data_IF_237913919012
#
_entry.id   IF_237913919012
#
_cell.length_a   1.000
_cell.length_b   1.000
_cell.length_c   1.000
_cell.angle_alpha   90.00
_cell.angle_beta   90.00
_cell.angle_gamma   90.00
#
_symmetry.space_group_name_H-M   'P 1'
#
loop_
_entity.id
_entity.type
_entity.pdbx_description
1 polymer ?
#
# COMPACT_ATOMS: atom_id res chain seq x y z
N UNK A 1 18.09 -16.89 12.85
CA UNK A 1 16.63 -17.52 13.32
C UNK A 1 15.57 -17.94 13.32
N UNK A 2 14.87 -18.14 11.93
CA UNK A 2 13.42 -17.87 11.79
C UNK A 2 12.90 -19.07 12.57
N UNK A 3 11.80 -18.07 13.39
CA UNK A 3 11.13 -19.11 14.51
C UNK A 3 10.39 -20.28 13.92
N UNK A 4 10.45 -21.18 13.79
CA UNK A 4 9.72 -22.29 13.27
C UNK A 4 8.44 -22.24 13.58
N UNK A 5 7.68 -21.78 14.16
CA UNK A 5 6.20 -21.35 14.58
C UNK A 5 5.60 -20.20 13.35
N UNK A 6 6.27 -19.82 12.62
CA UNK A 6 6.00 -18.77 12.08
C UNK A 6 5.60 -19.34 10.21
N UNK A 7 5.91 -20.21 10.52
CA UNK A 7 5.72 -21.53 9.03
C UNK A 7 4.82 -21.98 8.93
N UNK A 8 4.47 -22.13 10.17
CA UNK A 8 3.05 -23.00 9.71
C UNK A 8 1.67 -21.88 9.58
N UNK A 9 0.70 -22.81 8.36
CA UNK A 9 -0.28 -22.38 8.44
C UNK A 9 -1.14 -22.29 9.28
N UNK A 10 -2.11 -20.99 10.07
CA UNK A 10 -2.58 -19.79 9.15
C UNK A 10 -1.46 -18.77 9.01
N UNK A 11 -0.66 -18.50 10.13
CA UNK A 11 0.00 -17.20 10.81
C UNK A 11 1.51 -17.23 9.56
N UNK A 12 1.87 -17.83 8.64
CA UNK A 12 2.87 -17.76 7.80
C UNK A 12 1.79 -16.50 6.16
N UNK A 13 0.57 -17.06 6.36
CA UNK A 13 -0.08 -16.27 5.48
C UNK A 13 -0.51 -14.73 6.06
N UNK A 14 -0.57 -15.00 6.94
CA UNK A 14 -0.75 -13.31 8.02
C UNK A 14 0.27 -12.71 8.36
N UNK A 15 1.42 -13.20 8.38
CA UNK A 15 2.47 -12.73 8.60
C UNK A 15 3.20 -11.88 6.65
N UNK A 16 2.47 -12.31 5.81
CA UNK A 16 2.97 -12.12 4.97
C UNK A 16 1.90 -11.00 4.10
N UNK A 17 0.97 -10.43 5.31
CA UNK A 17 0.08 -9.83 5.15
C UNK A 17 -0.06 -8.67 5.58
N UNK A 18 0.36 -8.43 7.10
CA UNK A 18 0.95 -7.64 7.72
C UNK A 18 2.25 -6.69 7.25
N UNK A 19 2.03 -5.18 7.34
CA UNK A 19 3.12 -4.44 7.03
C UNK A 19 4.01 -4.62 8.26
N UNK A 20 3.37 -4.93 9.92
CA UNK A 20 4.26 -5.00 11.13
C UNK A 20 4.96 -5.98 10.50
N UNK A 21 4.82 -7.18 10.60
CA UNK A 21 5.66 -8.19 10.60
C UNK A 21 6.68 -8.12 9.55
N UNK A 22 6.26 -7.57 8.23
CA UNK A 22 7.22 -7.79 7.32
C UNK A 22 8.73 -6.15 7.79
N UNK A 23 7.92 -5.29 8.31
CA UNK A 23 9.15 -4.42 9.07
C UNK A 23 9.82 -4.78 10.08
N UNK A 24 9.21 -5.95 11.00
CA UNK A 24 9.99 -6.40 12.08
C UNK A 24 11.32 -7.79 11.74
N UNK A 25 10.50 -8.26 10.58
CA UNK A 25 11.44 -9.23 9.69
C UNK A 25 12.79 -8.22 9.55
N UNK A 26 12.83 -7.36 8.91
CA UNK A 26 13.35 -6.46 7.98
C UNK A 26 14.31 -5.88 9.24
N UNK A 27 13.98 -5.25 10.56
CA UNK A 27 14.54 -4.96 11.75
C UNK A 27 15.41 -6.22 12.23
N UNK A 28 15.12 -7.73 12.15
CA UNK A 28 15.33 -8.40 12.84
C UNK A 28 16.53 -8.75 11.72
N UNK A 29 16.90 -8.71 10.35
CA UNK A 29 18.05 -8.88 9.94
C UNK A 29 18.83 -8.18 9.95
N UNK A 30 19.01 -6.56 10.10
CA UNK A 30 20.10 -5.37 10.33
C UNK A 30 20.38 -5.45 11.83
N UNK A 31 19.77 -6.23 12.88
CA UNK A 31 20.21 -6.72 14.16
C UNK A 31 20.82 -7.70 13.39
N UNK A 32 20.73 -8.67 12.70
CA UNK A 32 21.56 -9.78 12.56
C UNK A 32 22.98 -9.26 11.62
N UNK A 33 22.70 -8.80 11.09
CA UNK A 33 24.47 -7.99 10.42
C UNK A 33 25.15 -6.85 11.12
N UNK A 34 24.34 -6.24 12.35
CA UNK A 34 25.37 -5.67 13.24
C UNK A 34 25.60 -6.47 14.10
N UNK A 35 25.28 -7.73 15.14
CA UNK A 35 25.74 -8.37 15.58
C UNK A 35 26.35 -9.29 15.10
N UNK A 36 27.01 -9.23 13.86
CA UNK A 36 27.69 -10.27 12.89
C UNK A 36 29.31 -9.65 13.70
N UNK A 37 29.99 -10.88 14.83
CA UNK A 37 31.44 -10.65 14.83
C UNK A 37 32.22 -10.87 13.79
N UNK A 38 31.90 -10.73 12.65
CA UNK A 38 32.51 -10.80 11.24
C UNK A 38 33.15 -9.06 10.81
N UNK A 39 34.29 -8.84 11.22
CA UNK A 39 35.21 -7.71 11.64
C UNK A 39 34.92 -7.52 9.65
N UNK A 40 34.35 -5.87 9.42
CA UNK A 40 34.33 -5.60 8.35
C UNK A 40 35.62 -5.21 7.35
N UNK A 41 35.57 -6.52 6.20
CA UNK A 41 36.82 -6.31 5.55
C UNK A 41 37.05 -4.72 4.89
N UNK A 42 36.04 -4.04 4.45
CA UNK A 42 35.79 -3.43 2.92
C UNK A 42 35.59 -1.83 4.15
N UNK A 43 35.89 -1.03 3.31
CA UNK A 43 35.08 0.55 3.82
C UNK A 43 33.89 0.50 3.60
N UNK A 44 33.53 0.12 2.51
CA UNK A 44 32.27 0.26 1.99
C UNK A 44 30.82 -0.91 3.16
N UNK A 45 31.65 -1.93 3.76
CA UNK A 45 30.56 -3.13 4.55
C UNK A 45 30.55 -2.53 5.42
N UNK A 46 32.04 -1.63 6.14
CA UNK A 46 31.99 -0.74 7.64
C UNK A 46 30.74 0.73 7.43
N UNK A 47 30.71 1.26 6.15
CA UNK A 47 29.70 2.43 5.67
C UNK A 47 28.42 1.98 6.21
N UNK A 48 27.84 0.84 5.57
CA UNK A 48 26.98 0.07 5.34
C UNK A 48 26.23 -0.62 7.35
N UNK A 49 27.32 -1.70 7.57
CA UNK A 49 26.48 -1.38 9.19
C UNK A 49 26.61 0.21 9.71
N UNK A 50 27.47 1.05 9.83
CA UNK A 50 27.36 2.22 9.99
C UNK A 50 25.95 2.81 10.30
N UNK A 51 25.91 2.83 8.66
CA UNK A 51 24.31 3.36 8.39
C UNK A 51 23.05 2.97 9.01
N UNK A 52 23.49 1.44 9.07
CA UNK A 52 21.97 0.67 9.56
C UNK A 52 22.29 0.87 11.16
N UNK A 53 23.47 1.44 11.52
CA UNK A 53 23.09 0.85 13.35
C UNK A 53 22.38 2.13 13.84
N UNK A 54 23.18 3.84 13.01
CA UNK A 54 22.46 4.90 13.26
C UNK A 54 21.05 5.07 12.57
N UNK A 55 20.92 4.48 11.65
CA UNK A 55 19.19 4.49 11.09
C UNK A 55 18.56 3.92 12.12
N UNK A 56 18.60 2.60 12.84
CA UNK A 56 18.20 1.85 13.85
C UNK A 56 18.15 3.26 15.56
N UNK A 57 19.37 3.46 15.78
CA UNK A 57 19.28 4.21 16.69
C UNK A 57 18.28 5.88 16.64
N UNK A 58 17.50 6.33 15.61
CA UNK A 58 17.12 7.40 15.22
C UNK A 58 16.22 6.57 15.29
N UNK A 59 15.88 5.66 14.19
CA UNK A 59 14.18 5.30 14.98
C UNK A 59 13.67 5.18 15.69
N UNK A 60 14.40 4.29 16.80
CA UNK A 60 14.13 4.31 18.43
C UNK A 60 13.90 5.25 18.97
N UNK A 61 14.78 6.58 18.61
CA UNK A 61 14.71 7.68 19.19
C UNK A 61 13.96 8.73 18.81
N UNK A 62 13.45 8.66 17.91
CA UNK A 62 11.75 9.25 17.22
C UNK A 62 10.44 8.30 17.80
N UNK A 63 11.00 7.29 18.18
CA UNK A 63 10.13 5.94 18.44
C UNK A 63 9.56 6.65 19.72
N UNK A 64 10.69 6.69 20.77
CA UNK A 64 10.55 7.26 22.32
C UNK A 64 9.70 8.34 21.93
N UNK A 65 10.51 9.44 20.98
CA UNK A 65 10.05 10.87 21.30
C UNK A 65 8.13 10.66 21.09
N UNK A 66 7.73 9.68 20.18
CA UNK A 66 6.48 9.56 19.88
C UNK A 66 5.69 9.07 21.27
N UNK A 67 6.39 7.85 21.91
CA UNK A 67 5.59 7.64 23.23
C UNK A 67 5.85 8.65 24.44
N UNK A 68 6.39 9.26 24.33
CA UNK A 68 6.99 10.35 25.20
C UNK A 68 5.57 11.24 24.82
N UNK A 69 5.21 12.09 23.63
CA UNK A 69 4.35 12.77 23.02
C UNK A 69 2.92 12.45 23.08
N UNK A 70 2.83 11.19 23.25
CA UNK A 70 1.32 10.04 23.14
C UNK A 70 0.82 10.05 24.49
N UNK A 71 1.74 9.72 25.50
CA UNK A 71 1.74 9.40 26.88
C UNK A 71 1.59 10.41 27.69
N UNK A 72 2.09 11.59 27.20
CA UNK A 72 2.24 13.03 28.07
C UNK A 72 0.58 13.21 27.90
N UNK A 73 -0.07 13.99 29.04
CA UNK A 73 -1.21 14.43 29.47
C UNK A 73 -2.52 13.56 28.46
N UNK A 74 -1.84 12.42 28.99
CA UNK A 74 -3.23 11.28 28.81
C UNK A 74 -3.76 11.47 26.99
N UNK A 75 -3.07 11.77 26.38
CA UNK A 75 -3.82 12.02 24.89
C UNK A 75 -4.56 10.96 24.24
N UNK A 76 -4.00 9.55 25.07
CA UNK A 76 -4.35 8.74 24.23
C UNK A 76 -6.06 8.07 24.75
N UNK A 77 -6.00 8.43 25.97
CA UNK A 77 -7.64 8.86 25.95
C UNK A 77 -8.62 9.55 25.39
N UNK A 78 -8.04 11.28 25.21
CA UNK A 78 -8.24 11.64 24.17
C UNK A 78 -8.27 11.44 22.76
N UNK A 79 -7.44 10.75 22.46
CA UNK A 79 -7.44 9.79 20.59
C UNK A 79 -8.56 8.81 20.58
N UNK A 80 -8.95 8.20 21.73
CA UNK A 80 -10.08 6.83 21.89
C UNK A 80 -11.15 8.24 21.87
N UNK A 81 -11.22 8.81 22.67
CA UNK A 81 -12.40 9.58 22.77
C UNK A 81 -13.04 9.91 21.40
N UNK A 82 -12.15 10.39 20.74
CA UNK A 82 -12.22 11.15 19.25
C UNK A 82 -12.52 10.26 18.45
N UNK A 83 -12.28 8.58 18.61
CA UNK A 83 -11.90 7.91 17.32
C UNK A 83 -13.47 7.91 17.22
N UNK A 84 -14.60 7.30 17.88
CA UNK A 84 -16.06 7.45 17.86
C UNK A 84 -16.49 7.67 17.13
N UNK A 85 -16.47 9.33 17.61
CA UNK A 85 -17.36 10.31 16.78
C UNK A 85 -16.53 10.48 14.79
N UNK A 86 -15.88 10.24 15.01
CA UNK A 86 -14.90 10.31 13.43
C UNK A 86 -15.33 9.15 12.96
N UNK A 87 -15.71 7.72 13.42
CA UNK A 87 -16.24 6.66 13.11
C UNK A 87 -17.59 6.82 12.91
N UNK A 88 -18.17 7.84 13.51
CA UNK A 88 -19.91 8.12 13.51
C UNK A 88 -20.23 9.19 12.12
N UNK A 89 -18.89 10.37 12.07
CA UNK A 89 -19.40 10.52 11.30
C UNK A 89 -18.89 10.13 9.55
N UNK A 90 -17.73 9.24 9.50
CA UNK A 90 -17.61 8.98 8.52
C UNK A 90 -18.62 7.58 7.87
N UNK A 91 -19.60 7.02 8.74
CA UNK A 91 -20.66 6.42 9.04
C UNK A 91 -21.70 7.24 8.22
N UNK A 92 -22.20 8.32 8.44
CA UNK A 92 -23.19 9.21 8.28
C UNK A 92 -22.84 9.69 6.52
N UNK A 93 -21.30 10.03 6.80
CA UNK A 93 -21.34 10.74 5.48
C UNK A 93 -21.68 8.99 3.96
N UNK A 94 -20.77 8.09 4.63
CA UNK A 94 -20.97 6.83 3.64
C UNK A 94 -22.70 6.55 3.66
N UNK A 95 -23.19 6.97 3.90
CA UNK A 95 -24.70 6.84 4.22
C UNK A 95 -25.41 7.60 3.39
N UNK A 96 -25.33 9.03 3.68
CA UNK A 96 -26.09 10.19 2.67
C UNK A 96 -25.31 9.85 1.15
N UNK A 97 -24.12 9.39 1.38
CA UNK A 97 -23.74 8.66 -0.06
C UNK A 97 -24.16 8.11 -0.42
N UNK A 98 -24.90 6.65 -0.31
CA UNK A 98 -25.36 5.66 -0.54
C UNK A 98 -26.33 6.31 -0.76
N UNK A 99 -27.23 7.22 0.13
CA UNK A 99 -28.84 7.63 0.16
C UNK A 99 -28.58 8.73 -1.52
N UNK A 100 -27.52 9.43 -1.35
CA UNK A 100 -27.55 10.22 -2.37
C UNK A 100 -27.88 9.62 -4.26
N UNK A 101 -26.87 8.07 -3.51
CA UNK A 101 -26.92 7.38 -5.36
C UNK A 101 -27.89 6.45 -5.68
N UNK A 102 -28.75 6.38 -4.82
CA UNK A 102 -30.34 5.68 -4.42
C UNK A 102 -31.02 6.85 -5.15
N UNK A 103 -31.09 7.86 -5.48
CA UNK A 103 -31.58 9.11 -5.41
C UNK A 103 -32.13 9.07 -6.76
N UNK A 104 -31.19 9.85 -7.49
CA UNK A 104 -30.74 10.46 -8.91
C UNK A 104 -29.93 11.05 -8.76
N UNK A 105 -28.48 10.69 -8.71
CA UNK A 105 -27.29 10.54 -8.99
C UNK A 105 -27.16 12.08 -10.17
N UNK A 106 -26.31 12.78 -10.32
CA UNK A 106 -26.34 13.33 -11.22
C UNK A 106 -27.18 13.20 -12.32
N UNK A 107 -28.55 13.37 -11.90
CA UNK A 107 -29.67 13.52 -13.03
C UNK A 107 -29.97 12.16 -13.82
N UNK A 108 -28.88 11.03 -13.36
CA UNK A 108 -28.71 9.46 -14.11
C UNK A 108 -29.70 8.97 -13.76
N UNK A 109 -31.29 8.23 -14.57
CA UNK A 109 -32.30 7.75 -13.94
C UNK A 109 -31.32 6.32 -14.11
N UNK A 110 -31.35 6.15 -12.56
CA UNK A 110 -31.09 4.80 -12.29
C UNK A 110 -32.07 3.89 -12.70
N UNK A 111 -31.46 2.69 -12.46
CA UNK A 111 -32.38 1.32 -12.30
C UNK A 111 -32.94 1.49 -10.92
N UNK A 112 -34.35 1.54 -10.24
CA UNK A 112 -34.56 2.18 -9.08
C UNK A 112 -34.96 0.21 -8.25
N UNK A 113 -35.12 -0.63 -9.08
CA UNK A 113 -35.58 -2.03 -8.18
C UNK A 113 -33.46 -2.25 -7.91
N UNK A 114 -32.97 -2.67 -8.91
CA UNK A 114 -31.39 -2.57 -8.56
C UNK A 114 -31.23 -1.78 -7.80
N UNK A 115 -30.76 -0.35 -7.66
CA UNK A 115 -30.84 0.54 -6.58
C UNK A 115 -31.49 0.16 -5.33
N UNK A 116 -32.62 0.22 -5.25
CA UNK A 116 -32.88 -0.48 -3.63
C UNK A 116 -32.27 -1.38 -2.95
N UNK A 117 -32.35 -2.69 -3.69
CA UNK A 117 -31.01 -4.12 -3.24
C UNK A 117 -30.07 -3.52 -3.14
N UNK A 118 -29.00 -3.19 -4.09
CA UNK A 118 -27.87 -2.55 -3.67
C UNK A 118 -27.55 -1.66 -2.45
N UNK A 119 -28.25 -0.18 -2.37
CA UNK A 119 -28.17 0.26 -1.38
C UNK A 119 -28.79 -0.07 0.56
N UNK A 120 -29.63 -0.95 0.24
CA UNK A 120 -29.95 -1.48 1.36
C UNK A 120 -28.79 -2.44 1.63
N UNK A 121 -28.60 -3.39 0.76
CA UNK A 121 -27.03 -4.43 0.98
C UNK A 121 -26.10 -3.49 1.83
N UNK A 122 -25.80 -2.43 1.09
CA UNK A 122 -24.17 -1.77 1.39
C UNK A 122 -24.79 -0.58 2.98
N UNK A 123 -26.03 -0.36 2.90
CA UNK A 123 -26.19 0.45 4.15
C UNK A 123 -26.62 -0.53 5.23
N UNK A 124 -26.82 -1.85 5.26
CA UNK A 124 -26.47 -3.24 6.26
C UNK A 124 -25.57 -3.15 7.23
N UNK A 125 -24.51 -2.91 5.78
CA UNK A 125 -22.87 -3.16 6.04
C UNK A 125 -22.23 -2.48 7.12
N UNK A 126 -22.62 -1.02 6.61
CA UNK A 126 -22.45 0.17 7.28
C UNK A 126 -22.88 0.53 8.84
N UNK A 127 -24.05 -0.12 8.63
CA UNK A 127 -24.49 -0.12 9.72
C UNK A 127 -23.83 -1.36 11.06
N UNK A 128 -24.04 -2.76 10.47
CA UNK A 128 -22.81 -3.23 10.95
C UNK A 128 -21.69 -3.21 11.72
N UNK A 129 -20.56 -2.44 10.36
CA UNK A 129 -19.28 -2.06 10.63
C UNK A 129 -19.39 -1.17 11.70
N UNK A 130 -20.50 -0.16 11.93
CA UNK A 130 -20.18 1.08 13.11
C UNK A 130 -20.87 0.69 14.37
N UNK A 131 -21.54 -0.44 14.23
CA UNK A 131 -22.17 -1.10 15.77
C UNK A 131 -21.42 -2.14 16.05
N UNK A 132 -20.02 -2.17 15.94
CA UNK A 132 -19.06 -3.37 15.82
C UNK A 132 -17.95 -2.03 16.38
N UNK A 133 -17.89 -0.76 15.82
CA UNK A 133 -16.80 -0.13 16.48
C UNK A 133 -17.67 0.14 17.84
N UNK A 134 -18.36 0.42 17.58
CA UNK A 134 -19.31 0.89 19.53
C UNK A 134 -19.05 -0.28 20.51
N UNK A 135 -19.13 -1.43 19.91
CA UNK A 135 -19.01 -2.82 20.59
C UNK A 135 -17.81 -3.36 20.87
N UNK A 136 -16.56 -2.37 20.60
CA UNK A 136 -15.34 -2.39 20.64
C UNK A 136 -14.90 -1.15 21.37
N UNK A 137 -15.57 -0.23 21.81
CA UNK A 137 -15.54 1.39 22.16
C UNK A 137 -14.42 1.15 23.92
N UNK A 138 -15.13 0.43 24.31
CA UNK A 138 -14.61 0.48 26.02
C UNK A 138 -12.71 -0.37 25.58
N UNK A 139 -12.36 -0.98 24.64
CA UNK A 139 -11.50 -2.02 24.56
C UNK A 139 -10.79 -1.05 23.74
N UNK A 140 -11.28 0.19 22.95
CA UNK A 140 -9.90 1.69 22.23
C UNK A 140 -9.35 1.73 22.68
N UNK A 141 -9.10 2.52 23.90
CA UNK A 141 -8.12 2.91 24.41
C UNK A 141 -7.05 2.19 25.20
N UNK A 142 -7.65 1.04 25.69
CA UNK A 142 -6.58 0.08 25.82
C UNK A 142 -5.93 -0.78 25.44
N UNK A 143 -6.58 -0.53 23.35
CA UNK A 143 -5.80 -1.09 22.43
C UNK A 143 -4.79 0.42 21.78
N UNK A 144 -5.18 0.93 22.09
CA UNK A 144 -4.43 2.42 21.56
C UNK A 144 -3.14 2.38 22.58
N UNK A 145 -3.00 2.72 23.89
CA UNK A 145 -2.00 2.04 24.89
C UNK A 145 -1.25 1.04 24.54
N UNK A 146 -1.56 0.01 24.52
CA UNK A 146 -0.41 -0.95 23.32
C UNK A 146 -0.07 -0.80 22.27
N UNK A 147 -0.41 0.00 21.68
CA UNK A 147 -0.26 -0.03 20.03
C UNK A 147 1.14 1.60 20.38
N UNK A 148 0.39 2.71 21.29
CA UNK A 148 1.42 3.43 21.53
C UNK A 148 2.91 2.60 22.41
N UNK A 149 2.59 1.62 23.47
CA UNK A 149 3.97 0.81 24.17
C UNK A 149 4.68 0.53 22.79
N UNK A 150 4.19 0.17 21.55
CA UNK A 150 5.28 -0.29 20.83
C UNK A 150 6.33 0.39 20.17
N UNK A 151 5.77 1.61 19.95
CA UNK A 151 6.55 2.89 19.02
C UNK A 151 7.71 2.65 19.85
N UNK A 152 8.59 2.39 21.33
CA UNK A 152 9.46 2.24 21.50
C UNK A 152 10.41 1.17 20.98
N UNK A 153 9.63 0.21 20.15
CA UNK A 153 10.28 -0.78 19.16
C UNK A 153 11.12 0.43 17.71
N UNK A 154 10.42 1.63 18.14
CA UNK A 154 10.65 2.27 16.71
C UNK A 154 9.54 3.32 16.07
N UNK A 155 9.60 4.46 15.58
CA UNK A 155 8.67 5.11 14.79
C UNK A 155 8.32 3.85 13.56
N UNK A 156 9.24 3.59 12.62
CA UNK A 156 8.62 2.64 11.35
C UNK A 156 7.85 1.89 11.58
N UNK A 157 8.19 0.63 13.14
CA UNK A 157 6.91 -0.29 13.68
C UNK A 157 5.93 0.58 13.49
N UNK A 158 5.80 1.82 14.53
CA UNK A 158 4.72 2.21 14.80
C UNK A 158 4.02 2.32 13.60
N UNK A 159 4.29 3.18 12.17
CA UNK A 159 3.69 3.67 11.30
C UNK A 159 3.02 1.96 10.49
N UNK A 160 4.19 1.06 10.46
CA UNK A 160 3.16 -0.13 10.07
C UNK A 160 2.15 -0.68 10.84
N UNK A 161 1.74 -0.52 12.25
CA UNK A 161 0.43 -0.81 13.09
C UNK A 161 -0.20 -0.10 12.60
N UNK A 162 0.20 1.55 12.36
CA UNK A 162 -0.84 2.33 11.88
C UNK A 162 -1.54 1.91 10.62
N UNK A 163 -0.87 1.76 9.31
CA UNK A 163 -1.10 1.19 7.97
C UNK A 163 -2.09 0.07 8.78
N UNK A 164 -1.96 -1.23 9.32
CA UNK A 164 -2.64 -2.16 9.69
C UNK A 164 -3.60 -2.13 10.03
N UNK A 165 -3.52 -1.00 11.01
CA UNK A 165 -4.99 -0.82 11.96
C UNK A 165 -5.86 0.02 10.82
N UNK A 166 -5.14 0.98 9.95
CA UNK A 166 -6.13 1.70 8.76
C UNK A 166 -6.86 0.55 7.74
N UNK A 167 -5.93 -0.46 7.31
CA UNK A 167 -6.72 -2.09 6.60
C UNK A 167 -8.07 -2.08 7.50
N UNK A 168 -7.59 -2.96 8.47
CA UNK A 168 -8.68 -3.56 9.48
C UNK A 168 -9.94 -2.47 9.22
N UNK A 169 -9.62 -1.74 9.76
CA UNK A 169 -10.75 -0.71 9.71
C UNK A 169 -11.59 -0.32 8.76
N UNK A 170 -10.96 0.05 7.51
CA UNK A 170 -11.75 0.07 6.28
C UNK A 170 -11.86 -0.99 5.66
N UNK A 171 -11.61 -2.31 6.08
CA UNK A 171 -12.29 -3.50 5.77
C UNK A 171 -13.53 -3.46 4.76
N UNK A 172 -14.15 -3.04 5.56
CA UNK A 172 -15.58 -2.84 4.73
C UNK A 172 -15.94 -2.29 3.40
N UNK A 173 -14.87 -0.98 3.69
CA UNK A 173 -14.45 -0.42 2.06
C UNK A 173 -14.05 -1.32 0.93
N UNK A 174 -13.17 -2.12 1.18
CA UNK A 174 -12.62 -3.18 0.90
C UNK A 174 -13.69 -4.31 0.02
N UNK A 175 -14.32 -4.82 0.96
CA UNK A 175 -15.35 -5.32 0.70
C UNK A 175 -16.20 -5.29 -0.59
N UNK A 176 -16.94 -3.57 0.01
CA UNK A 176 -18.15 -3.24 -1.26
C UNK A 176 -17.29 -2.95 -2.62
N UNK A 177 -15.93 -2.85 -2.78
CA UNK A 177 -15.05 -2.32 -4.06
C UNK A 177 -15.04 -4.25 -4.39
N UNK A 178 -14.78 -5.06 -3.84
CA UNK A 178 -14.74 -6.47 -4.38
C UNK A 178 -16.20 -6.94 -4.70
N UNK A 179 -17.06 -6.75 -4.55
CA UNK A 179 -18.55 -6.55 -4.51
C UNK A 179 -18.72 -5.96 -5.60
N UNK A 180 -18.70 -4.90 -5.36
CA UNK A 180 -19.23 -4.22 -7.15
C UNK A 180 -18.29 -4.09 -8.02
N UNK A 181 -16.75 -4.79 -8.22
CA UNK A 181 -15.92 -4.69 -8.98
C UNK A 181 -16.28 -6.19 -9.54
N UNK A 182 -16.69 -7.26 -8.82
CA UNK A 182 -17.04 -8.78 -9.52
C UNK A 182 -18.35 -8.82 -10.04
N UNK A 183 -19.42 -7.55 -9.32
CA UNK A 183 -20.84 -7.46 -10.42
C UNK A 183 -20.88 -6.75 -11.53
N UNK A 184 -19.71 -5.86 -11.66
CA UNK A 184 -19.44 -5.00 -12.52
C UNK A 184 -18.90 -6.21 -13.96
N UNK A 185 -18.13 -6.72 -13.81
CA UNK A 185 -17.16 -7.59 -14.39
C UNK A 185 -18.25 -8.86 -14.75
N UNK A 186 -19.34 -9.52 -14.29
CA UNK A 186 -20.26 -10.08 -14.28
C UNK A 186 -21.10 -9.72 -15.62
N UNK A 187 -21.44 -7.97 -15.24
CA UNK A 187 -22.32 -8.00 -16.45
C UNK A 187 -21.76 -7.36 -17.35
N UNK A 188 -20.72 -7.62 -17.30
CA UNK A 188 -19.41 -6.95 -18.82
C UNK A 188 -19.33 -8.26 -19.85
N UNK A 189 -19.15 -9.42 -18.95
CA UNK A 189 -18.69 -10.62 -19.65
C UNK A 189 -20.42 -11.26 -19.92
N UNK A 190 -21.13 -10.93 -18.82
CA UNK A 190 -22.45 -11.33 -19.52
C UNK A 190 -23.02 -10.42 -20.75
N UNK A 191 -22.70 -9.08 -20.66
CA UNK A 191 -22.92 -8.56 -22.27
C UNK A 191 -22.24 -8.94 -23.05
N UNK A 192 -21.06 -9.05 -23.22
CA UNK A 192 -20.04 -9.56 -24.11
C UNK A 192 -20.37 -10.61 -24.91
N UNK A 193 -21.02 -11.74 -24.09
CA UNK A 193 -21.19 -13.02 -23.96
C UNK A 193 -22.61 -13.28 -25.23
N UNK A 194 -23.63 -12.00 -24.60
CA UNK A 194 -24.97 -12.28 -25.45
C UNK A 194 -24.51 -11.02 -26.55
N UNK A 195 -23.59 -10.48 -26.82
CA UNK A 195 -23.32 -9.66 -27.71
C UNK A 195 -22.79 -10.64 -28.90
N UNK A 196 -22.21 -11.79 -28.39
CA UNK A 196 -21.74 -12.82 -29.06
C UNK A 196 -22.93 -13.37 -29.62
N UNK A 197 -23.94 -13.96 -29.23
CA UNK A 197 -24.99 -14.60 -29.32
C UNK A 197 -26.13 -13.98 -30.60
N UNK A 198 -25.78 -12.62 -30.95
CA UNK A 198 -26.68 -12.30 -31.93
C UNK A 198 -25.60 -12.19 -33.01
N UNK A 199 -24.06 -12.16 -32.80
CA UNK A 199 -23.48 -12.34 -34.27
C UNK A 199 -23.39 -13.36 -34.74
N UNK A 200 -24.76 -14.69 -34.41
CA UNK A 200 -23.74 -16.34 -34.14
C UNK A 200 -22.63 -16.57 -34.02
N UNK A 201 -21.89 -16.18 -33.03
CA UNK A 201 -21.09 -16.57 -32.23
C UNK A 201 -21.29 -16.86 -31.25
N UNK A 202 -19.64 -17.93 -30.96
CA UNK A 202 -19.81 -19.12 -29.52
C UNK A 202 -18.26 -18.79 -29.06
N UNK A 203 -17.90 -18.56 -27.63
CA UNK A 203 -16.58 -18.83 -27.48
C UNK A 203 -16.77 -20.42 -26.91
N UNK A 204 -15.51 -20.62 -27.89
CA UNK A 204 -15.26 -22.24 -27.17
C UNK A 204 -13.92 -22.43 -26.30
N UNK A 205 -14.05 -22.98 -25.16
CA UNK A 205 -13.76 -22.43 -23.95
C UNK A 205 -11.87 -23.83 -24.33
N UNK A 206 -12.28 -24.62 -24.97
CA UNK A 206 -11.45 -25.97 -25.23
C UNK A 206 -10.42 -25.65 -26.23
N UNK A 207 -10.68 -24.46 -27.60
CA UNK A 207 -9.71 -24.37 -28.44
C UNK A 207 -9.78 -22.79 -28.03
N UNK A 208 -10.09 -21.92 -27.12
CA UNK A 208 -9.48 -20.52 -26.54
C UNK A 208 -9.92 -20.12 -28.22
N UNK A 209 -11.04 -20.19 -28.74
CA UNK A 209 -11.51 -19.08 -29.71
C UNK A 209 -12.73 -19.02 -30.25
N UNK A 210 -13.44 -18.21 -30.96
CA UNK A 210 -14.51 -17.92 -31.48
C UNK A 210 -15.12 -18.98 -32.45
N UNK A 211 -16.16 -19.31 -32.82
CA UNK A 211 -16.52 -20.44 -33.44
C UNK A 211 -17.97 -19.78 -33.94
N UNK A 212 -18.13 -19.88 -35.45
CA UNK A 212 -20.12 -19.37 -35.32
C UNK A 212 -20.48 -20.46 -35.08
N UNK A 213 -21.88 -20.04 -34.46
CA UNK A 213 -23.08 -21.15 -34.09
C UNK A 213 -24.43 -20.52 -34.63
N UNK A 214 -25.54 -21.84 -35.41
CA UNK A 214 -26.37 -21.27 -35.69
C UNK A 214 -27.07 -21.51 -34.62
N UNK A 215 -27.56 -20.25 -33.94
CA UNK A 215 -29.06 -20.08 -33.06
C UNK A 215 -30.43 -20.45 -33.40
N UNK A 216 -31.31 -20.99 -32.70
CA UNK A 216 -33.07 -20.42 -32.84
C UNK A 216 -33.47 -19.37 -32.31
N UNK A 217 -34.55 -19.13 -33.20
CA UNK A 217 -35.10 -17.79 -33.61
C UNK A 217 -35.71 -17.72 -31.44
N UNK A 218 -36.27 -18.79 -30.67
CA UNK A 218 -36.40 -18.18 -29.49
C UNK A 218 -35.15 -18.39 -28.65
N UNK A 219 -34.11 -18.90 -28.86
CA UNK A 219 -32.81 -18.51 -28.40
C UNK A 219 -31.89 -17.17 -28.17
N UNK A 220 -32.45 -16.56 -29.95
CA UNK A 220 -31.78 -15.57 -30.15
C UNK A 220 -33.22 -14.06 -28.95
N UNK A 221 -34.25 -14.87 -29.18
CA UNK A 221 -34.96 -13.71 -28.62
C UNK A 221 -35.12 -13.80 -27.18
N UNK A 222 -34.75 -15.25 -26.76
CA UNK A 222 -34.50 -14.97 -25.10
C UNK A 222 -33.20 -14.08 -24.44
N UNK A 223 -31.97 -14.24 -25.82
CA UNK A 223 -31.11 -13.50 -25.40
C UNK A 223 -30.68 -12.01 -25.29
N UNK A 224 -31.92 -11.78 -26.78
CA UNK A 224 -32.06 -10.45 -26.82
C UNK A 224 -32.98 -9.20 -25.21
N UNK A 225 -33.94 -9.98 -25.15
CA UNK A 225 -34.45 -9.89 -23.48
C UNK A 225 -33.52 -9.56 -22.58
N UNK A 226 -32.77 -10.01 -22.46
CA UNK A 226 -31.42 -10.18 -21.35
C UNK A 226 -30.29 -9.13 -21.40
N UNK A 227 -30.14 -9.48 -22.53
CA UNK A 227 -28.94 -8.29 -22.70
C UNK A 227 -29.73 -7.14 -22.92
N UNK A 228 -30.98 -6.38 -23.06
CA UNK A 228 -31.77 -5.76 -23.01
C UNK A 228 -31.75 -5.06 -21.29
N UNK A 229 -32.17 -6.21 -21.01
CA UNK A 229 -32.17 -6.02 -19.05
C UNK A 229 -30.56 -5.61 -18.82
N UNK A 230 -29.62 -6.50 -18.97
CA UNK A 230 -27.99 -6.30 -18.52
C UNK A 230 -27.65 -4.71 -18.80
N UNK A 231 -28.78 -4.58 -20.26
CA UNK A 231 -27.63 -3.29 -20.65
C UNK A 231 -28.68 -1.96 -19.91
N UNK A 232 -29.64 -1.95 -19.52
CA UNK A 232 -30.16 -1.03 -18.48
C UNK A 232 -30.04 -1.34 -17.48
N UNK A 233 -29.73 -2.30 -16.40
CA UNK A 233 -29.20 -2.46 -15.46
C UNK A 233 -27.59 -2.05 -15.54
N UNK A 234 -26.84 -1.97 -16.33
CA UNK A 234 -25.06 -1.72 -16.39
C UNK A 234 -24.73 -0.26 -16.08
N UNK A 235 -25.38 1.14 -16.13
CA UNK A 235 -25.12 2.05 -15.37
C UNK A 235 -25.15 2.51 -14.33
N UNK A 236 -26.41 1.56 -13.81
CA UNK A 236 -26.44 1.60 -11.61
C UNK A 236 -25.34 0.56 -10.91
N UNK A 237 -24.70 -0.36 -11.90
CA UNK A 237 -23.98 -0.95 -11.41
C UNK A 237 -22.10 -0.51 -11.55
N UNK A 238 -21.92 0.29 -12.81
CA UNK A 238 -20.73 1.02 -12.94
C UNK A 238 -20.82 1.88 -12.14
N UNK A 239 -21.76 2.72 -11.71
CA UNK A 239 -21.39 4.03 -10.75
C UNK A 239 -21.52 3.22 -9.12
N UNK A 240 -22.45 1.72 -9.20
CA UNK A 240 -21.31 1.90 -7.18
C UNK A 240 -20.20 1.37 -7.67
N UNK A 241 -19.50 0.53 -8.76
CA UNK A 241 -18.60 0.39 -8.44
C UNK A 241 -17.50 1.44 -8.34
N UNK A 242 -17.69 2.60 -9.62
CA UNK A 242 -17.04 3.49 -10.02
C UNK A 242 -16.85 4.07 -8.28
N UNK A 243 -17.86 4.54 -7.34
CA UNK A 243 -17.97 5.17 -5.93
C UNK A 243 -16.86 4.82 -4.79
N UNK A 244 -17.04 2.84 -4.88
CA UNK A 244 -16.66 2.38 -3.89
C UNK A 244 -14.88 1.80 -4.54
N UNK A 245 -14.66 2.36 -5.79
CA UNK A 245 -13.29 2.74 -6.37
C UNK A 245 -12.36 3.49 -6.33
N UNK A 246 -13.13 4.30 -5.93
CA UNK A 246 -12.58 5.93 -5.61
C UNK A 246 -12.47 5.99 -4.03
N UNK A 247 -13.42 5.60 -2.93
CA UNK A 247 -13.41 5.21 -1.81
C UNK A 247 -12.22 4.55 -1.73
N UNK A 248 -11.55 3.44 -2.53
CA UNK A 248 -10.29 2.18 -2.13
C UNK A 248 -9.05 3.05 -2.07
N UNK A 249 -9.42 3.50 -3.92
CA UNK A 249 -8.12 4.21 -3.94
C UNK A 249 -7.49 5.46 -2.88
N UNK A 250 -8.32 6.27 -2.54
CA UNK A 250 -8.59 7.27 -1.35
C UNK A 250 -7.31 6.39 0.02
N UNK A 251 -7.85 5.21 0.20
CA UNK A 251 -7.28 4.32 1.48
C UNK A 251 -5.97 3.93 0.42
N UNK A 252 -6.06 3.36 -0.24
CA UNK A 252 -4.99 3.05 -0.67
C UNK A 252 -3.70 3.90 -0.80
N UNK A 253 -4.13 5.12 -1.05
CA UNK A 253 -3.01 6.01 -1.29
C UNK A 253 -2.96 6.91 0.55
N UNK A 254 -3.31 6.50 0.96
CA UNK A 254 -2.73 7.03 3.01
C UNK A 254 -2.34 5.88 2.64
N UNK A 255 -2.36 4.53 2.66
CA UNK A 255 -1.72 3.73 3.29
C UNK A 255 -0.03 3.63 2.62
N UNK A 256 0.12 4.00 0.98
CA UNK A 256 1.09 4.12 0.50
C UNK A 256 1.87 5.41 0.61
N UNK A 257 1.17 6.32 1.51
CA UNK A 257 2.15 7.73 1.88
C UNK A 257 2.61 7.00 3.54
N UNK A 258 1.77 6.17 4.30
CA UNK A 258 2.65 5.65 5.04
C UNK A 258 3.75 4.51 4.72
N UNK A 259 3.84 3.88 3.94
CA UNK A 259 4.76 3.17 3.07
C UNK A 259 5.62 3.86 2.62
N UNK A 260 5.33 4.88 1.78
CA UNK A 260 6.67 5.50 1.00
C UNK A 260 7.66 6.57 2.95
N UNK A 261 6.45 6.66 3.24
CA UNK A 261 7.30 7.09 4.59
C UNK A 261 8.03 6.04 5.15
N UNK A 262 7.52 4.94 5.67
CA UNK A 262 8.84 3.80 6.29
C UNK A 262 9.98 3.59 5.32
N UNK A 263 9.80 3.31 4.37
CA UNK A 263 11.04 3.46 3.32
C UNK A 263 12.22 4.82 3.00
N UNK A 264 11.23 5.58 3.01
CA UNK A 264 12.35 6.98 2.94
C UNK A 264 12.87 7.00 4.41
N UNK A 265 12.50 6.48 5.62
CA UNK A 265 13.32 6.25 6.73
C UNK A 265 14.56 5.33 6.89
N UNK A 266 13.53 3.95 6.02
CA UNK A 266 14.70 2.84 6.14
C UNK A 266 15.98 2.61 4.81
N UNK A 267 15.75 3.86 3.72
CA UNK A 267 16.62 3.60 2.67
C UNK A 267 17.86 5.03 2.82
N UNK A 268 17.16 5.91 3.76
CA UNK A 268 18.19 7.21 4.07
C UNK A 268 19.55 6.66 4.92
N UNK A 269 20.85 6.75 3.91
CA UNK A 269 21.56 6.50 4.60
C UNK A 269 22.54 7.77 5.53
N UNK A 270 21.56 7.51 6.83
CA UNK A 270 21.77 8.97 7.98
C UNK A 270 23.01 9.26 7.89
N UNK A 271 23.93 8.18 8.57
CA UNK A 271 25.27 8.03 9.05
C UNK A 271 26.54 8.56 7.84
N UNK A 272 26.39 8.34 6.56
CA UNK A 272 27.23 8.53 5.37
C UNK A 272 26.64 10.34 5.24
N UNK A 273 25.76 10.53 5.37
CA UNK A 273 25.10 12.17 5.44
C UNK A 273 25.88 12.78 6.41
N UNK A 274 25.50 12.63 7.47
CA UNK A 274 26.09 13.20 9.21
C UNK A 274 27.61 12.91 8.77
N UNK A 275 28.45 11.88 8.36
CA UNK A 275 29.60 11.96 7.94
C UNK A 275 29.84 12.82 6.98
N UNK A 276 29.44 13.60 5.92
CA UNK A 276 29.74 14.37 5.35
C UNK A 276 29.58 15.68 5.71
N UNK A 277 28.65 15.85 6.29
CA UNK A 277 28.33 17.21 7.07
C UNK A 277 29.61 17.41 8.22
N UNK A 278 29.65 16.63 8.84
CA UNK A 278 30.71 16.69 10.31
C UNK A 278 32.30 16.73 9.19
N UNK A 279 32.83 15.99 8.51
CA UNK A 279 34.01 15.60 8.23
C UNK A 279 33.96 15.15 6.99
N UNK A 280 33.88 16.28 5.99
CA UNK A 280 33.79 15.89 4.05
C UNK A 280 34.93 15.13 3.87
N UNK A 281 35.78 15.19 4.46
CA UNK A 281 37.29 14.90 3.90
C UNK A 281 37.21 13.24 3.83
N UNK A 282 36.49 12.82 5.00
CA UNK A 282 36.43 10.88 4.65
C UNK A 282 35.69 10.31 3.68
N UNK A 283 34.55 11.25 2.90
CA UNK A 283 33.99 10.73 1.94
C UNK A 283 34.84 11.56 0.66
N UNK A 284 35.71 10.95 -0.09
CA UNK A 284 36.32 11.34 -1.36
C UNK A 284 35.71 10.74 -2.14
N UNK A 285 35.68 11.75 -3.26
CA UNK A 285 34.90 11.35 -4.47
C UNK A 285 36.33 11.13 -5.43
N UNK A 286 37.60 11.91 -5.03
CA UNK A 286 39.01 12.29 -5.65
C UNK A 286 39.81 13.16 -5.27
N UNK A 287 40.77 13.02 -6.12
CA UNK A 287 41.88 13.73 -5.33
C UNK A 287 42.18 14.91 -6.56
N UNK A 288 42.72 15.81 -6.73
CA UNK A 288 43.03 16.88 -7.27
C UNK A 288 44.36 17.36 -6.54
N UNK A 289 45.29 17.13 -7.72
CA UNK A 289 46.62 18.08 -7.57
C UNK A 289 46.98 19.10 -7.77
N UNK A 290 47.28 20.22 -7.07
CA UNK A 290 47.87 21.56 -7.44
C UNK A 290 49.50 21.49 -7.87
N UNK A 291 49.72 22.16 -9.01
CA UNK A 291 51.64 21.96 -8.82
C UNK A 291 51.60 23.36 -8.56
N UNK A 292 52.68 23.31 -6.97
CA UNK A 292 53.29 24.81 -7.01
C UNK A 292 54.54 24.87 -6.80
N UNK A 293 54.71 26.26 -7.10
CA UNK A 293 56.03 27.04 -8.21
C UNK A 293 57.16 25.76 -8.66
N UNK A 294 57.25 26.22 -9.74
CA UNK A 294 58.50 25.22 -10.17
C UNK A 294 59.46 25.87 -10.61
N UNK A 295 60.30 25.54 -9.39
CA UNK A 295 62.13 26.18 -9.73
C UNK A 295 62.67 25.28 -10.40
N UNK A 296 63.81 25.85 -11.21
CA UNK A 296 64.88 24.52 -12.30
C UNK A 296 65.63 24.28 -10.81
N UNK A 297 66.39 22.97 -10.64
CA UNK A 297 66.62 21.66 -9.79
C UNK A 297 66.17 21.71 -8.33
N UNK A 298 64.58 21.86 -8.27
CA UNK A 298 64.09 21.43 -7.45
C UNK A 298 63.12 20.52 -7.55
N UNK A 299 63.14 19.88 -6.87
CA UNK A 299 61.64 18.18 -6.91
C UNK A 299 60.34 19.38 -6.27
N UNK A 300 59.48 18.47 -7.85
CA UNK A 300 58.05 19.21 -8.36
C UNK A 300 57.10 19.24 -6.53
N UNK A 301 56.33 20.07 -6.36
CA UNK A 301 55.98 20.60 -5.29
C UNK A 301 54.70 20.70 -5.45
N UNK A 302 53.93 19.07 -4.78
CA UNK A 302 52.67 19.13 -5.50
C UNK A 302 51.44 18.94 -4.46
N UNK A 303 50.65 20.18 -4.42
CA UNK A 303 49.71 20.07 -3.09
C UNK A 303 48.23 19.01 -3.77
N UNK A 304 48.13 17.92 -2.33
CA UNK A 304 46.99 17.49 -2.60
C UNK A 304 45.62 17.87 -1.80
N UNK A 305 44.89 18.00 -2.63
CA UNK A 305 43.44 18.61 -2.05
C UNK A 305 42.21 17.26 -2.85
N UNK A 306 41.25 16.83 -1.49
CA UNK A 306 40.61 15.95 -1.60
C UNK A 306 39.22 16.81 -2.16
N UNK A 307 38.57 16.07 -2.91
CA UNK A 307 37.32 16.85 -3.93
C UNK A 307 36.41 15.62 -2.96
N UNK A 308 35.74 16.69 -1.88
CA UNK A 308 34.54 14.91 -1.50
C UNK A 308 33.16 15.37 -1.75
N UNK A 309 32.48 14.10 -1.86
CA UNK A 309 31.13 13.62 -2.97
C UNK A 309 30.05 14.17 -2.66
N UNK A 310 29.71 14.49 -3.49
CA UNK A 310 28.16 15.21 -3.91
C UNK A 310 26.95 14.79 -2.56
N UNK A 311 26.08 15.51 -2.20
CA UNK A 311 25.41 14.78 -1.24
C UNK A 311 24.29 13.65 -1.87
N UNK A 312 23.95 14.23 -3.52
CA UNK A 312 23.43 13.08 -4.32
C UNK A 312 24.42 12.17 -4.47
N UNK A 313 25.24 12.03 -4.46
CA UNK A 313 26.41 10.60 -4.48
C UNK A 313 26.42 10.14 -3.03
N UNK A 314 26.59 10.99 -2.37
CA UNK A 314 26.15 10.14 -1.22
C UNK A 314 25.11 8.98 -1.05
N UNK A 315 24.17 9.60 -1.14
CA UNK A 315 22.85 8.71 -0.86
C UNK A 315 23.24 7.54 -2.10
N UNK A 316 23.30 7.68 -3.73
CA UNK A 316 23.56 6.99 -4.78
C UNK A 316 24.08 5.88 -3.99
N UNK A 317 25.13 5.96 -3.79
CA UNK A 317 26.56 5.24 -3.16
C UNK A 317 26.39 4.23 -2.24
N UNK A 318 25.45 4.88 -0.94
CA UNK A 318 25.23 4.30 0.57
C UNK A 318 23.83 4.02 0.60
N UNK A 319 23.20 4.53 -0.38
CA UNK A 319 21.96 3.67 0.26
C UNK A 319 21.25 2.44 0.39
N UNK A 320 20.89 1.87 1.37
CA UNK A 320 20.51 0.90 2.30
C UNK A 320 19.02 0.31 1.00
N UNK A 321 19.51 -1.04 0.66
CA UNK A 321 18.44 -1.88 0.21
C UNK A 321 17.12 -1.61 0.51
N UNK A 322 16.11 -1.21 -0.29
CA UNK A 322 15.02 -1.22 0.38
C UNK A 322 14.15 -2.53 -0.68
N UNK A 323 12.87 -2.55 0.75
CA UNK A 323 12.82 -4.04 0.08
C UNK A 323 11.25 -3.70 -0.52
N UNK A 324 10.75 -2.85 -0.61
CA UNK A 324 9.23 -2.37 -0.98
C UNK A 324 9.37 -2.84 -2.30
N UNK A 325 8.30 -3.10 -2.42
CA UNK A 325 7.70 -3.06 -3.92
C UNK A 325 6.86 -2.20 -4.47
N UNK A 326 7.76 -0.89 -5.64
CA UNK A 326 6.98 -0.19 -6.28
C UNK A 326 6.19 -0.83 -7.09
N UNK A 327 5.53 -0.72 -7.77
CA UNK A 327 4.39 -1.10 -8.58
C UNK A 327 4.80 -0.93 -9.84
N UNK A 328 5.08 -2.06 -10.37
CA UNK A 328 5.34 -2.23 -11.71
C UNK A 328 4.45 -2.59 -12.87
N UNK A 329 3.19 -1.94 -12.34
CA UNK A 329 1.93 -1.77 -13.62
C UNK A 329 2.06 -0.32 -13.68
N UNK A 330 2.50 0.04 -15.16
CA UNK A 330 1.85 0.80 -16.12
C UNK A 330 0.58 1.45 -15.59
N UNK A 331 0.33 3.21 -15.36
CA UNK A 331 -0.94 3.66 -15.17
C UNK A 331 -1.69 3.33 -15.98
N UNK A 332 -1.66 3.29 -17.41
CA UNK A 332 -2.37 2.66 -19.08
C UNK A 332 -3.21 1.08 -18.33
N UNK A 333 -1.99 0.36 -17.40
CA UNK A 333 -2.27 -1.12 -17.57
C UNK A 333 -3.20 -0.76 -16.37
N UNK A 334 -3.12 -0.07 -15.32
CA UNK A 334 -4.20 -0.04 -14.16
C UNK A 334 -5.39 0.21 -14.41
N UNK A 335 -5.61 1.59 -15.25
CA UNK A 335 -6.40 2.19 -16.02
C UNK A 335 -7.44 0.83 -17.02
N UNK A 336 -6.46 -0.37 -17.83
CA UNK A 336 -7.37 -0.84 -18.65
C UNK A 336 -8.03 -2.02 -17.37
N UNK A 337 -7.21 -1.90 -16.66
CA UNK A 337 -7.78 -3.30 -15.05
C UNK A 337 -9.41 -2.53 -14.51
N UNK A 338 -9.25 -1.45 -14.13
CA UNK A 338 -10.13 -1.03 -13.81
C UNK A 338 -11.07 -0.69 -14.19
N UNK A 339 -11.26 -0.43 -15.94
CA UNK A 339 -12.16 -0.63 -16.98
C UNK A 339 -12.91 -1.67 -17.07
N UNK A 340 -12.02 -2.79 -17.00
CA UNK A 340 -12.89 -4.39 -16.94
C UNK A 340 -13.28 -4.57 -15.76
N UNK A 341 -12.92 -3.92 -14.47
CA UNK A 341 -13.82 -4.15 -13.43
C UNK A 341 -12.64 -5.27 -12.68
N UNK A 342 -10.81 -5.72 -12.99
CA UNK A 342 -10.34 -6.99 -12.51
C UNK A 342 -10.21 -5.93 -11.49
N UNK A 343 -9.87 -6.56 -10.54
CA UNK A 343 -9.72 -6.55 -8.71
C UNK A 343 -7.86 -6.46 -9.16
N UNK A 344 -7.24 -4.80 -8.50
CA UNK A 344 -6.65 -3.89 -8.36
C UNK A 344 -6.10 -4.66 -6.94
N UNK A 345 -4.90 -5.21 -6.83
CA UNK A 345 -4.35 -5.42 -5.49
C UNK A 345 -3.02 -4.95 -5.98
N UNK A 346 -2.49 -3.64 -4.97
CA UNK A 346 -1.10 -2.68 -5.15
C UNK A 346 0.00 -3.32 -4.40
N UNK A 347 0.17 -4.19 -3.79
CA UNK A 347 0.85 -4.73 -3.37
C UNK A 347 1.59 -6.13 -3.19
N UNK A 348 1.04 -6.96 -3.87
CA UNK A 348 1.14 -7.93 -4.66
C UNK A 348 2.34 -8.84 -5.55
N UNK A 349 3.25 -9.29 -5.64
CA UNK A 349 3.86 -10.39 -6.28
C UNK A 349 2.63 -10.86 -7.41
N UNK A 350 2.04 -10.47 -8.27
CA UNK A 350 2.47 -11.85 -9.04
C UNK A 350 3.74 -12.25 -9.23
N UNK A 351 3.85 -13.55 -8.44
CA UNK A 351 4.52 -14.61 -8.68
C UNK A 351 4.34 -15.10 -9.87
N UNK A 352 5.25 -15.01 -10.68
CA UNK A 352 5.30 -15.71 -12.07
C UNK A 352 4.82 -17.18 -11.74
N UNK A 353 3.60 -17.47 -11.77
CA UNK A 353 3.77 -18.86 -12.48
C UNK A 353 4.40 -18.95 -13.97
N UNK A 354 6.15 -19.62 -13.49
CA UNK A 354 6.49 -19.86 -14.59
C UNK A 354 5.77 -20.84 -15.05
N UNK A 355 4.10 -21.60 -15.72
CA UNK A 355 3.93 -22.68 -16.31
C UNK A 355 5.20 -23.19 -17.30
#
# INVERSE_FOLDING_TARGET
>A
CFCRVLKLWPLSFLWSKLSTCEQLGHRLQHLQVISSNKKAQNQAQFMRKANIFVSLLIDVALGILLVSWLYRKNRIGHLADTLIPVADHVAEELQDLLQWLMGAPAGLKMNRALDQVLGRFFLYHIHLWISYIHLMSPFIEMILWYVGLSACLGLTVALCILSDIIALLTFHIYCFYVYGARLYCLKIYGLSSLWRLFRGKKWNVLRQRVDSCSYDLDQLFIGTLLFTILLFLLPTTALYYLVFTLLRLLVVVVQGLLHLLVDLMDSLPLYSIILRLCRSYRLAAGVKFQVLEQQDGKPLRLLMQINPLSYSGVVQTYRLPTYSCYPKDSWMSLCKKLFLGELIYPWKHKGEKQD
#
